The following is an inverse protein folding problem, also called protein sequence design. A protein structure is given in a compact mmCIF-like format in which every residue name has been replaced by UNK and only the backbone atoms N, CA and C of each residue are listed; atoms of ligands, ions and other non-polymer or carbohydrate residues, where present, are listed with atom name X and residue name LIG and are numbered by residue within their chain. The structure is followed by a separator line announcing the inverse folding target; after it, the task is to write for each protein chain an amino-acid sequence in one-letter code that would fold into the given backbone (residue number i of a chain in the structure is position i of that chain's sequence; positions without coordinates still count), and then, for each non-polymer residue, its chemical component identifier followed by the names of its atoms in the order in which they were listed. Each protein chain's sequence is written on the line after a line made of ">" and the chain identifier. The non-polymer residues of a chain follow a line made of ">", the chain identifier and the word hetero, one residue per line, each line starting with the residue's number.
data_IF_511635433809
#
_entry.id   IF_511635433809
#
_cell.length_a   1.000
_cell.length_b   1.000
_cell.length_c   1.000
_cell.angle_alpha   90.00
_cell.angle_beta   90.00
_cell.angle_gamma   90.00
#
_symmetry.space_group_name_H-M   'P 1'
#
loop_
_entity.id
_entity.type
_entity.pdbx_description
1 polymer ?
#
# COMPACT_ATOMS: atom_id res chain seq x y z
N UNK A 1 -19.59 -5.18 -3.75
CA UNK A 1 -18.13 -5.35 -3.38
C UNK A 1 -18.12 -4.90 -2.43
N UNK A 2 -17.26 -4.79 -1.48
CA UNK A 2 -16.84 -4.35 0.22
C UNK A 2 -16.24 -3.33 0.28
N UNK A 3 -15.85 -2.72 0.83
CA UNK A 3 -14.49 -1.39 0.93
C UNK A 3 -13.22 -2.31 1.84
N UNK A 4 -12.16 -2.57 0.97
CA UNK A 4 -11.08 -3.42 1.59
C UNK A 4 -10.70 -3.41 3.38
N UNK A 5 -10.85 -3.96 4.35
CA UNK A 5 -10.53 -3.93 5.05
C UNK A 5 -9.13 -2.85 5.87
N UNK A 6 -8.58 -1.64 6.57
CA UNK A 6 -7.40 -1.41 5.94
C UNK A 6 -6.22 -1.55 7.28
N UNK A 7 -5.27 -2.15 7.44
CA UNK A 7 -4.49 -1.77 8.27
C UNK A 7 -3.60 -0.73 8.63
N UNK A 8 -3.88 -0.87 10.32
CA UNK A 8 -3.27 0.47 10.85
C UNK A 8 -1.48 0.33 11.05
N UNK A 9 -1.19 1.36 10.36
CA UNK A 9 0.26 1.62 10.79
C UNK A 9 0.41 2.09 12.08
N UNK A 10 1.49 1.92 13.31
CA UNK A 10 1.79 1.58 14.40
C UNK A 10 3.41 2.34 14.67
N UNK A 11 3.75 2.51 13.94
CA UNK A 11 5.10 3.26 13.70
C UNK A 11 6.27 2.81 12.82
N UNK A 12 7.42 3.56 12.39
CA UNK A 12 8.52 3.35 11.76
C UNK A 12 9.37 2.94 12.18
N UNK A 13 10.46 1.74 12.01
CA UNK A 13 11.86 1.31 12.48
C UNK A 13 13.02 1.59 11.08
N UNK A 14 13.97 1.48 11.26
CA UNK A 14 15.25 1.98 10.67
C UNK A 14 14.75 0.87 8.93
N UNK A 15 14.31 -0.14 9.01
CA UNK A 15 14.41 -1.50 8.28
C UNK A 15 12.84 -1.26 7.52
N UNK A 16 11.83 -0.87 7.94
CA UNK A 16 10.77 -1.27 7.74
C UNK A 16 9.71 -0.22 8.74
N UNK A 17 8.02 -1.16 9.07
CA UNK A 17 7.30 -0.18 9.80
C UNK A 17 6.67 -1.13 10.35
N UNK A 18 5.41 -0.61 11.32
CA UNK A 18 4.65 -1.33 12.53
C UNK A 18 3.53 -1.39 11.84
N UNK A 19 2.79 -2.39 11.65
CA UNK A 19 1.32 -2.80 11.30
C UNK A 19 0.45 -3.43 12.24
N UNK A 20 -0.52 -3.19 12.70
CA UNK A 20 -1.42 -3.62 13.48
C UNK A 20 -2.51 -4.52 12.22
N UNK A 21 -2.01 -6.11 13.17
CA UNK A 21 -2.64 -7.08 11.65
C UNK A 21 -3.55 -7.82 12.69
N UNK A 22 -4.85 -7.80 12.58
CA UNK A 22 -5.92 -8.45 13.99
C UNK A 22 -5.66 -8.01 15.09
N UNK A 23 -4.93 -6.97 15.78
CA UNK A 23 -4.77 -6.69 16.81
C UNK A 23 -3.25 -7.58 17.53
N UNK A 24 -2.40 -8.02 16.41
CA UNK A 24 -1.30 -8.23 16.56
C UNK A 24 -0.26 -7.38 15.97
N UNK A 25 0.62 -6.61 16.60
CA UNK A 25 1.62 -5.66 15.79
C UNK A 25 3.29 -6.62 15.11
N UNK A 26 3.16 -6.68 14.17
CA UNK A 26 4.01 -7.14 13.07
C UNK A 26 4.69 -6.10 12.68
N UNK A 27 6.03 -6.69 12.63
CA UNK A 27 7.45 -5.75 11.84
C UNK A 27 7.15 -6.16 9.94
N UNK A 28 7.24 -5.17 9.19
CA UNK A 28 7.23 -5.41 7.73
C UNK A 28 8.29 -4.93 7.35
N UNK A 29 9.26 -5.82 7.12
CA UNK A 29 10.87 -5.24 6.93
C UNK A 29 10.94 -4.59 5.32
N UNK A 30 11.03 -3.78 4.64
CA UNK A 30 11.35 -3.29 3.20
C UNK A 30 11.79 -4.74 2.41
N UNK A 31 12.70 -5.82 2.56
CA UNK A 31 13.45 -6.42 2.32
C UNK A 31 12.27 -7.71 2.17
N UNK A 32 11.36 -7.70 3.22
CA UNK A 32 10.24 -9.03 2.79
C UNK A 32 9.14 -8.60 2.02
N UNK A 33 9.27 -7.62 1.23
CA UNK A 33 8.29 -6.97 0.21
C UNK A 33 7.86 -8.01 -1.01
N UNK A 34 7.61 -8.44 -1.39
CA UNK A 34 7.51 -9.07 -2.56
C UNK A 34 6.75 -8.47 -3.54
N UNK A 35 5.64 -8.04 -3.15
CA UNK A 35 4.97 -7.05 -4.73
C UNK A 35 4.32 -5.62 -3.61
N UNK A 36 4.02 -4.52 -4.73
CA UNK A 36 3.68 -3.36 -4.31
C UNK A 36 2.25 -3.20 -5.33
N UNK A 37 0.89 -3.18 -5.02
CA UNK A 37 0.06 -2.87 -6.17
C UNK A 37 -1.04 -1.71 -5.54
N UNK A 38 -1.85 -0.69 -6.39
CA UNK A 38 -2.57 -0.12 -6.14
C UNK A 38 -4.11 -0.59 -7.10
N UNK A 39 -5.25 -0.73 -5.33
CA UNK A 39 -6.32 -1.25 -6.26
C UNK A 39 -6.85 0.09 -6.12
N UNK A 40 -7.81 0.70 -6.98
CA UNK A 40 -8.75 1.55 -7.36
C UNK A 40 -10.41 0.96 -7.12
N UNK A 41 -11.11 1.76 -6.45
CA UNK A 41 -12.66 1.44 -6.57
C UNK A 41 -13.82 2.63 -7.20
N UNK A 42 -14.24 2.79 -7.79
CA UNK A 42 -15.48 3.77 -8.58
C UNK A 42 -16.60 4.13 -7.63
N UNK A 43 -16.17 3.99 -6.21
CA UNK A 43 -17.24 4.46 -4.85
C UNK A 43 -16.65 5.49 -4.27
N UNK A 44 -15.71 6.64 -4.72
CA UNK A 44 -15.23 7.83 -4.33
C UNK A 44 -16.16 9.05 -5.37
N UNK A 45 -15.96 9.73 -4.90
CA UNK A 45 -15.15 10.69 -3.63
C UNK A 45 -15.56 10.75 -2.07
N UNK A 46 -16.57 10.21 -2.26
CA UNK A 46 -17.08 10.15 -0.75
C UNK A 46 -17.20 8.65 0.03
N UNK A 47 -16.82 7.59 -0.70
CA UNK A 47 -15.83 6.80 0.19
C UNK A 47 -14.60 6.46 -0.44
N UNK A 48 -13.62 5.93 0.30
CA UNK A 48 -12.43 5.81 -0.12
C UNK A 48 -11.86 4.92 -1.43
N UNK A 49 -11.39 5.51 -2.75
CA UNK A 49 -11.57 4.87 -3.48
C UNK A 49 -9.86 4.30 -4.20
N UNK A 50 -8.84 4.40 -3.33
CA UNK A 50 -7.56 4.27 -3.55
C UNK A 50 -7.02 3.38 -2.61
N UNK A 51 -6.33 2.19 -2.82
CA UNK A 51 -5.71 1.88 -1.79
C UNK A 51 -4.35 1.21 -1.95
N UNK A 52 -3.26 0.81 -1.20
CA UNK A 52 -2.45 0.51 -1.60
C UNK A 52 -1.97 -0.94 -0.93
N UNK A 53 -1.83 -2.07 -1.41
CA UNK A 53 -1.73 -2.87 -1.57
C UNK A 53 -0.18 -3.46 -1.45
N UNK A 54 0.45 -3.86 0.08
CA UNK A 54 2.15 -3.84 0.08
C UNK A 54 1.75 -5.76 0.55
N UNK A 55 2.15 -6.35 -0.18
CA UNK A 55 2.31 -7.97 -0.40
C UNK A 55 4.22 -8.62 0.63
N UNK A 56 3.90 -9.31 1.38
CA UNK A 56 5.32 -9.86 1.94
C UNK A 56 4.60 -11.58 1.75
N UNK A 57 6.02 -12.75 1.82
CA UNK A 57 5.47 -13.35 2.13
C UNK A 57 4.74 -14.28 2.90
N UNK A 58 4.06 -13.53 4.07
CA UNK A 58 3.02 -13.86 5.44
C UNK A 58 2.43 -12.87 5.56
N UNK A 59 2.41 -11.61 5.18
CA UNK A 59 1.23 -10.95 5.77
C UNK A 59 0.64 -9.91 4.25
N UNK A 60 -0.76 -9.53 3.75
CA UNK A 60 -0.51 -8.45 3.27
C UNK A 60 -1.19 -7.07 3.69
N UNK A 61 -0.50 -6.37 4.13
CA UNK A 61 -0.68 -4.13 4.01
C UNK A 61 -1.71 -3.71 3.05
N UNK A 62 -2.73 -3.47 3.61
CA UNK A 62 -3.77 -2.59 3.10
C UNK A 62 -3.71 -1.08 3.60
N UNK A 63 -3.39 -0.29 2.74
CA UNK A 63 -3.43 1.27 3.26
C UNK A 63 -3.96 1.80 2.43
N UNK A 64 -4.99 2.90 3.19
CA UNK A 64 -5.65 3.99 2.35
C UNK A 64 -4.87 4.85 1.46
N UNK A 65 -5.21 5.58 0.48
CA UNK A 65 -3.98 6.42 0.05
C UNK A 65 -4.25 7.60 0.86
N UNK A 66 -4.66 8.03 1.82
CA UNK A 66 -5.59 9.29 2.72
C UNK A 66 -4.96 8.72 4.11
N UNK A 67 -3.93 8.37 4.16
CA UNK A 67 -3.96 7.41 5.57
C UNK A 67 -2.66 8.49 5.91
N UNK A 68 -2.55 9.07 7.55
CA UNK A 68 -1.47 10.23 7.18
C UNK A 68 -0.18 9.41 7.66
N UNK A 69 0.19 8.02 8.04
CA UNK A 69 1.40 7.23 8.07
C UNK A 69 1.97 7.37 6.45
N UNK A 70 1.04 7.12 5.45
CA UNK A 70 1.20 6.67 4.65
C UNK A 70 2.26 8.21 3.84
N UNK A 71 1.69 8.81 4.21
CA UNK A 71 2.78 10.66 4.16
C UNK A 71 4.34 10.09 4.20
N UNK A 72 4.89 9.21 5.11
CA UNK A 72 5.76 8.96 5.28
C UNK A 72 6.88 7.61 5.04
N UNK A 73 5.50 6.31 4.35
CA UNK A 73 5.92 5.14 4.02
C UNK A 73 6.09 5.52 2.32
N UNK A 74 5.33 6.07 2.05
CA UNK A 74 5.62 6.11 0.14
C UNK A 74 7.30 7.16 -0.49
N UNK A 75 7.74 7.70 0.26
CA UNK A 75 9.18 8.11 -0.36
C UNK A 75 10.00 6.79 -0.08
N UNK A 76 9.62 5.75 0.99
CA UNK A 76 10.69 4.58 0.79
C UNK A 76 10.26 3.79 0.09
N UNK A 77 8.66 2.94 0.16
CA UNK A 77 8.40 2.68 -1.49
C UNK A 77 9.16 2.93 -2.67
N UNK A 78 9.04 4.03 -3.04
CA UNK A 78 9.28 4.61 -4.02
C UNK A 78 10.51 4.64 -4.06
N UNK A 79 11.22 4.45 -3.16
CA UNK A 79 13.33 4.34 -3.15
C UNK A 79 13.38 3.13 -4.02
N UNK A 80 12.32 2.02 -3.67
CA UNK A 80 12.65 0.71 -4.43
C UNK A 80 12.90 0.67 -5.95
N UNK A 81 14.09 -0.39 -6.12
CA UNK A 81 14.30 0.00 -7.59
C UNK A 81 13.69 -1.23 -8.94
N UNK A 82 13.48 -0.11 -9.45
CA UNK A 82 12.78 -0.70 -10.71
C UNK A 82 11.33 0.04 -10.04
N UNK A 83 10.95 0.81 -8.91
CA UNK A 83 9.67 0.81 -8.86
C UNK A 83 8.85 1.90 -10.25
N UNK A 84 7.78 1.44 -10.22
CA UNK A 84 6.90 1.98 -11.94
C UNK A 84 6.08 3.35 -11.09
N UNK A 85 6.77 4.36 -11.05
CA UNK A 85 6.12 5.59 -10.61
C UNK A 85 5.02 6.07 -11.86
N UNK A 86 4.84 5.22 -12.45
CA UNK A 86 3.76 5.84 -14.15
C UNK A 86 2.67 4.94 -13.26
N UNK A 87 3.04 4.03 -13.36
CA UNK A 87 1.80 3.38 -12.61
C UNK A 87 0.82 3.76 -11.41
N UNK A 88 1.70 4.30 -10.16
CA UNK A 88 0.91 5.16 -9.64
C UNK A 88 0.26 6.32 -10.27
N UNK A 89 0.57 7.20 -11.22
CA UNK A 89 0.24 8.22 -12.38
C UNK A 89 -1.46 7.67 -12.26
N UNK A 90 -1.11 6.44 -13.01
CA UNK A 90 -2.09 5.99 -13.68
C UNK A 90 -3.36 5.97 -12.70
N UNK A 91 -3.14 5.19 -11.66
CA UNK A 91 -3.88 4.72 -10.35
C UNK A 91 -4.56 5.88 -10.26
N UNK A 92 -3.87 7.13 -9.78
CA UNK A 92 -4.45 8.38 -9.55
C UNK A 92 -5.53 8.83 -10.42
N UNK A 93 -4.87 8.74 -11.57
CA UNK A 93 -6.55 8.98 -12.23
C UNK A 93 -7.66 8.22 -12.61
N UNK A 94 -7.20 7.23 -11.94
CA UNK A 94 -8.51 6.06 -12.58
C UNK A 94 -9.68 6.26 -11.64
N UNK A 95 -10.73 6.29 -12.75
CA UNK A 95 -12.23 6.27 -11.62
C UNK A 95 -12.86 5.01 -11.49
N UNK A 96 -12.24 4.11 -12.50
CA UNK A 96 -12.62 2.45 -12.56
C UNK A 96 -12.34 1.50 -11.37
N UNK A 97 -13.24 0.61 -11.35
CA UNK A 97 -12.39 -0.54 -10.48
C UNK A 97 -10.99 -1.42 -11.17
N UNK A 98 -10.03 -0.97 -10.23
CA UNK A 98 -8.52 -1.32 -11.82
C UNK A 98 -7.51 -1.55 -10.88
N UNK A 99 -6.81 -2.46 -10.97
CA UNK A 99 -5.27 -2.72 -10.40
C UNK A 99 -4.07 -2.73 -11.09
N UNK A 100 -3.18 -1.94 -10.21
CA UNK A 100 -1.91 -1.09 -11.30
C UNK A 100 -0.76 -1.87 -9.97
N UNK A 101 -0.02 -2.69 -10.94
CA UNK A 101 1.39 -3.23 -10.20
C UNK A 101 2.22 -2.01 -10.32
N UNK A 102 3.05 -1.65 -9.25
CA UNK A 102 3.73 -0.38 -8.81
C UNK A 102 5.23 -0.83 -8.77
N UNK A 103 5.35 -1.61 -8.12
CA UNK A 103 6.36 -2.95 -7.83
C UNK A 103 6.65 -4.29 -7.84
N UNK A 104 7.59 -5.01 -7.96
CA UNK A 104 7.86 -6.32 -7.70
C UNK A 104 9.30 -6.94 -7.15
N UNK A 105 9.25 -7.79 -6.16
CA UNK A 105 10.83 -8.18 -6.34
C UNK A 105 11.04 -9.09 -7.46
N UNK A 106 12.32 -8.67 -7.86
CA UNK A 106 13.04 -9.44 -8.85
C UNK A 106 13.51 -11.02 -8.47
#
# INVERSE_FOLDING_TARGET
>A
MSIPDTTSIQGFTEHGFLANIDGEIVEVRYDDITSIRIETTNQGPFLPDCFWIVETERVTITLENDDPSFTMLLPKLQDLPGFNNKAVILAMGSVDHAGFLVWEKD
#
